data_IF_259022774734
#
_entry.id   IF_259022774734
#
_cell.length_a   1.000
_cell.length_b   1.000
_cell.length_c   1.000
_cell.angle_alpha   90.00
_cell.angle_beta   90.00
_cell.angle_gamma   90.00
#
_symmetry.space_group_name_H-M   'P 1'
#
loop_
_entity.id
_entity.type
_entity.pdbx_description
1 polymer ?
#
# COMPACT_ATOMS: atom_id res chain seq x y z
N UNK A 1 7.96 52.10 20.01
CA UNK A 1 8.49 50.62 19.88
C UNK A 1 7.43 49.32 19.87
N UNK A 2 7.85 48.54 18.80
CA UNK A 2 7.24 46.83 19.12
C UNK A 2 5.92 46.91 18.04
N UNK A 3 6.53 46.85 16.81
CA UNK A 3 5.90 45.24 15.50
C UNK A 3 5.68 43.87 16.49
N UNK A 4 4.69 43.98 16.08
CA UNK A 4 4.91 41.55 15.88
C UNK A 4 3.34 41.57 17.15
N UNK A 5 2.85 40.27 16.41
CA UNK A 5 3.11 39.33 15.59
C UNK A 5 1.27 39.10 14.58
N UNK A 6 1.39 38.91 13.84
CA UNK A 6 0.90 37.56 12.79
C UNK A 6 -0.17 37.01 13.50
N UNK A 7 -1.68 36.91 12.69
CA UNK A 7 -1.85 35.88 11.68
C UNK A 7 -2.32 34.51 12.23
N UNK A 8 -3.25 34.07 12.39
CA UNK A 8 -3.98 32.67 11.81
C UNK A 8 -4.91 33.10 11.68
N UNK A 9 -4.90 32.70 10.21
CA UNK A 9 -6.26 32.85 9.20
C UNK A 9 -7.35 31.33 10.34
N UNK A 10 -8.39 32.14 10.44
CA UNK A 10 -9.44 30.90 11.08
C UNK A 10 -9.70 29.95 9.63
N UNK A 11 -8.82 29.23 9.23
CA UNK A 11 -9.13 27.94 8.61
C UNK A 11 -10.62 27.53 8.54
N UNK A 12 -11.52 27.52 8.20
CA UNK A 12 -12.81 26.65 8.08
C UNK A 12 -11.88 24.99 8.11
N UNK A 13 -12.55 24.68 9.06
CA UNK A 13 -12.68 23.07 9.45
C UNK A 13 -13.51 22.31 8.37
N UNK A 14 -12.55 21.98 7.42
CA UNK A 14 -13.23 21.31 6.45
C UNK A 14 -13.56 19.92 7.06
N UNK A 15 -14.72 19.71 7.33
CA UNK A 15 -15.54 18.80 8.03
C UNK A 15 -15.26 16.90 6.80
N UNK A 16 -14.40 16.25 7.47
CA UNK A 16 -13.90 15.26 6.62
C UNK A 16 -15.37 14.52 6.87
N UNK A 17 -16.11 14.58 5.93
CA UNK A 17 -16.97 13.59 5.56
C UNK A 17 -16.29 11.89 5.64
N UNK A 18 -16.39 10.99 6.85
CA UNK A 18 -15.80 9.67 6.43
C UNK A 18 -16.88 8.94 5.42
N UNK A 19 -16.99 9.03 4.46
CA UNK A 19 -17.15 8.69 3.40
C UNK A 19 -16.24 7.40 3.30
N UNK A 20 -16.75 6.67 3.96
CA UNK A 20 -16.28 4.97 3.48
C UNK A 20 -15.19 4.78 2.30
N UNK A 21 -13.84 4.46 2.90
CA UNK A 21 -12.54 3.99 2.25
C UNK A 21 -13.26 2.78 1.70
N UNK A 22 -13.49 2.49 0.52
CA UNK A 22 -14.17 1.42 -0.51
C UNK A 22 -12.99 0.76 -0.54
N UNK A 23 -13.02 -0.23 0.20
CA UNK A 23 -11.72 -1.28 -0.28
C UNK A 23 -12.64 -1.90 -1.56
N UNK A 24 -11.13 -1.45 -2.63
CA UNK A 24 -11.37 -1.79 -3.67
C UNK A 24 -11.30 -3.41 -3.88
N UNK A 25 -12.32 -3.94 -4.03
CA UNK A 25 -13.50 -4.87 -4.39
C UNK A 25 -13.24 -5.18 -5.30
N UNK A 26 -12.11 -4.71 -6.58
CA UNK A 26 -12.55 -4.86 -7.60
C UNK A 26 -11.01 -5.82 -8.67
N UNK A 27 -10.76 -6.59 -7.92
CA UNK A 27 -9.79 -7.84 -8.57
C UNK A 27 -10.99 -8.42 -9.59
N UNK A 28 -11.62 -8.25 -10.48
CA UNK A 28 -12.08 -9.02 -11.26
C UNK A 28 -11.42 -9.94 -12.43
N UNK A 29 -9.97 -10.22 -12.20
CA UNK A 29 -9.27 -10.69 -13.03
C UNK A 29 -8.95 -12.07 -11.48
N UNK A 30 -8.60 -12.89 -13.13
CA UNK A 30 -7.51 -13.98 -12.12
C UNK A 30 -6.50 -13.83 -11.12
N UNK A 31 -6.53 -13.94 -9.52
CA UNK A 31 -5.86 -13.40 -8.99
C UNK A 31 -5.48 -14.79 -8.11
N UNK A 32 -3.50 -14.59 -8.40
CA UNK A 32 -3.34 -15.65 -7.93
C UNK A 32 -2.50 -15.01 -6.32
N UNK A 33 -1.72 -15.72 -5.73
CA UNK A 33 -1.34 -15.23 -4.65
C UNK A 33 0.66 -15.67 -4.86
N UNK A 34 1.15 -14.59 -4.94
CA UNK A 34 2.98 -14.79 -4.77
C UNK A 34 3.29 -14.88 -3.14
N UNK A 35 4.45 -15.68 -3.06
CA UNK A 35 4.92 -16.29 -1.56
C UNK A 35 6.25 -16.24 -2.00
N UNK A 36 7.26 -15.71 -1.41
CA UNK A 36 8.48 -15.55 -1.31
C UNK A 36 9.07 -16.11 0.04
N UNK A 37 10.04 -17.28 -0.52
CA UNK A 37 10.79 -17.59 1.19
C UNK A 37 12.63 -16.65 0.73
N UNK A 38 12.77 -16.02 1.24
CA UNK A 38 13.80 -15.60 1.17
C UNK A 38 14.82 -16.52 2.14
N UNK A 39 14.92 -16.46 3.05
CA UNK A 39 15.52 -17.03 4.22
C UNK A 39 15.41 -18.83 4.10
N UNK A 40 14.58 -19.62 3.25
CA UNK A 40 15.00 -20.75 2.85
C UNK A 40 14.45 -21.87 4.05
N UNK A 41 13.34 -21.41 4.82
CA UNK A 41 12.85 -22.15 5.97
C UNK A 41 11.63 -22.81 6.34
N UNK A 42 11.08 -22.28 5.09
CA UNK A 42 9.83 -23.66 4.30
C UNK A 42 8.77 -22.34 4.66
N UNK A 43 8.92 -20.84 5.31
CA UNK A 43 7.78 -20.40 5.88
C UNK A 43 7.71 -18.99 4.80
N UNK A 44 6.78 -18.02 4.20
CA UNK A 44 7.50 -17.19 3.37
C UNK A 44 7.10 -15.95 4.18
N UNK A 45 8.52 -15.57 3.40
CA UNK A 45 8.60 -13.66 4.49
C UNK A 45 7.69 -12.76 3.67
N UNK A 46 7.47 -13.11 2.60
CA UNK A 46 6.12 -12.10 1.92
C UNK A 46 5.10 -12.88 1.43
N UNK A 47 3.80 -13.14 1.31
CA UNK A 47 2.49 -13.32 0.75
C UNK A 47 1.70 -12.10 0.81
N UNK A 48 1.40 -11.92 -1.16
CA UNK A 48 0.21 -10.59 -1.61
C UNK A 48 -0.66 -11.52 -2.61
N UNK A 49 -1.37 -11.00 -2.35
CA UNK A 49 -2.57 -11.39 -3.80
C UNK A 49 -1.99 -10.23 -4.66
N UNK A 50 -2.30 -10.80 -5.95
CA UNK A 50 -1.45 -10.03 -7.52
C UNK A 50 -2.44 -10.82 -8.66
N UNK A 51 -2.39 -9.39 -9.63
CA UNK A 51 -2.98 -10.47 -10.86
C UNK A 51 -1.88 -11.22 -11.17
N UNK A 52 -2.62 -13.01 -12.16
CA UNK A 52 -2.22 -13.49 -12.32
C UNK A 52 -1.55 -13.51 -13.33
N UNK A 53 -1.58 -12.70 -14.08
CA UNK A 53 -0.66 -12.38 -15.70
C UNK A 53 0.43 -11.86 -15.33
N UNK A 54 0.82 -11.18 -13.63
CA UNK A 54 2.32 -10.91 -12.99
C UNK A 54 2.76 -11.34 -11.80
N UNK A 55 1.95 -12.68 -11.37
CA UNK A 55 2.38 -13.55 -10.35
C UNK A 55 3.79 -13.88 -10.30
N UNK A 56 4.22 -13.93 -11.74
CA UNK A 56 5.51 -14.91 -12.11
C UNK A 56 7.00 -13.76 -12.11
N UNK A 57 6.50 -13.03 -12.74
CA UNK A 57 7.48 -11.56 -12.75
C UNK A 57 7.69 -10.76 -11.80
N UNK A 58 6.50 -10.53 -10.84
CA UNK A 58 6.99 -10.43 -9.15
C UNK A 58 7.18 -11.46 -8.30
N UNK A 59 7.09 -12.49 -8.31
CA UNK A 59 7.89 -13.42 -7.54
C UNK A 59 9.36 -13.58 -7.73
N UNK A 60 9.62 -13.68 -8.61
CA UNK A 60 11.12 -12.86 -9.73
C UNK A 60 11.44 -12.02 -8.89
N UNK A 61 11.06 -10.87 -8.80
CA UNK A 61 11.19 -9.57 -8.47
C UNK A 61 11.42 -9.41 -6.71
N UNK A 62 10.59 -10.21 -5.89
CA UNK A 62 10.53 -10.43 -4.44
C UNK A 62 11.79 -11.33 -4.39
N UNK A 63 12.03 -12.31 -5.03
CA UNK A 63 13.46 -13.05 -4.76
C UNK A 63 14.68 -12.56 -4.85
N UNK A 64 14.48 -12.04 -6.02
CA UNK A 64 15.97 -10.94 -6.05
C UNK A 64 16.08 -9.78 -4.86
N UNK A 65 14.79 -9.20 -4.32
CA UNK A 65 14.84 -8.59 -3.26
C UNK A 65 15.63 -9.10 -2.13
N UNK A 66 15.51 -10.11 -2.28
CA UNK A 66 15.95 -11.11 -1.28
C UNK A 66 17.28 -11.06 -0.71
N UNK A 67 18.51 -10.29 -1.31
CA UNK A 67 19.19 -9.72 -1.08
C UNK A 67 19.67 -9.39 0.11
#
# INVERSE_FOLDING_TARGET
>A
MKILLMSFLMLPLFLFNPSTVESSEEMLGDSCTVKTNCNGDGDPDYEGVVDCKYAEDLGDQFEDSCS
#
